data_IF_316489609176
#
_entry.id   IF_316489609176
#
_cell.length_a   1.000
_cell.length_b   1.000
_cell.length_c   1.000
_cell.angle_alpha   90.00
_cell.angle_beta   90.00
_cell.angle_gamma   90.00
#
_symmetry.space_group_name_H-M   'P 1'
#
loop_
_entity.id
_entity.type
_entity.pdbx_description
1 polymer ?
#
# COMPACT_ATOMS: atom_id res chain seq x y z
N UNK A 1 15.57 -23.55 8.11
CA UNK A 1 14.45 -24.15 8.93
C UNK A 1 13.20 -23.52 8.77
N UNK A 2 12.46 -24.15 8.21
CA UNK A 2 10.98 -23.72 8.37
C UNK A 2 9.70 -24.31 8.94
N UNK A 3 9.06 -22.84 8.97
CA UNK A 3 7.91 -22.34 9.94
C UNK A 3 6.82 -22.59 8.88
N UNK A 4 5.99 -23.29 9.12
CA UNK A 4 4.88 -23.32 8.20
C UNK A 4 3.93 -22.68 9.71
N UNK A 5 2.42 -22.25 9.34
CA UNK A 5 1.23 -22.15 9.80
C UNK A 5 0.22 -23.09 8.82
N UNK A 6 -0.65 -23.48 9.76
CA UNK A 6 -1.88 -24.32 9.09
C UNK A 6 -2.93 -24.25 10.30
N UNK A 7 -4.22 -24.79 9.38
CA UNK A 7 -5.76 -24.41 10.05
C UNK A 7 -5.58 -22.99 10.59
N UNK A 8 -5.52 -22.08 10.27
CA UNK A 8 -5.53 -21.06 10.82
C UNK A 8 -7.42 -20.53 11.07
N UNK A 9 -7.53 -20.00 12.29
CA UNK A 9 -9.32 -19.17 12.62
C UNK A 9 -9.12 -18.48 13.21
N UNK A 10 -10.30 -17.19 13.01
CA UNK A 10 -10.19 -16.33 13.84
C UNK A 10 -10.77 -16.89 14.73
N UNK A 11 -10.56 -16.26 16.28
CA UNK A 11 -11.09 -16.64 17.85
C UNK A 11 -11.05 -14.90 18.44
N UNK A 12 -11.99 -15.52 19.55
CA UNK A 12 -12.21 -14.34 20.66
C UNK A 12 -11.68 -14.52 21.57
N UNK A 13 -10.57 -15.98 21.87
CA UNK A 13 -9.39 -16.13 22.64
C UNK A 13 -8.27 -15.48 22.53
N UNK A 14 -7.45 -14.89 23.24
CA UNK A 14 -7.72 -14.81 25.12
C UNK A 14 -8.23 -14.01 25.51
N UNK A 15 -9.28 -12.76 24.35
CA UNK A 15 -9.97 -11.47 24.97
C UNK A 15 -11.07 -11.86 24.35
N UNK A 16 -12.07 -12.45 25.10
CA UNK A 16 -13.41 -12.14 24.66
C UNK A 16 -14.07 -10.96 24.60
N UNK A 17 -14.78 -10.60 23.97
CA UNK A 17 -15.56 -9.28 23.82
C UNK A 17 -14.44 -8.08 23.66
N UNK A 18 -13.21 -8.11 23.51
CA UNK A 18 -12.76 -6.77 23.10
C UNK A 18 -12.58 -6.92 21.41
N UNK A 19 -12.72 -6.04 20.30
CA UNK A 19 -12.71 -5.78 19.06
C UNK A 19 -10.86 -6.55 18.29
N UNK A 20 -10.73 -7.28 19.40
CA UNK A 20 -9.47 -7.79 18.43
C UNK A 20 -9.36 -8.94 17.88
N UNK A 21 -9.41 -9.39 17.08
CA UNK A 21 -9.77 -10.72 15.87
C UNK A 21 -8.99 -11.63 16.08
N UNK A 22 -8.17 -12.48 17.29
CA UNK A 22 -7.31 -12.91 17.31
C UNK A 22 -7.14 -14.30 16.20
N UNK A 23 -5.86 -15.03 15.84
CA UNK A 23 -5.88 -15.85 15.03
C UNK A 23 -5.04 -17.19 16.24
N UNK A 24 -5.86 -18.06 15.95
CA UNK A 24 -5.05 -19.04 16.43
C UNK A 24 -4.99 -20.32 15.39
N UNK A 25 -4.01 -21.17 15.45
CA UNK A 25 -3.68 -22.39 14.23
C UNK A 25 -2.88 -23.50 14.78
N UNK A 26 -2.20 -24.39 13.67
CA UNK A 26 -1.36 -25.07 13.78
C UNK A 26 0.25 -24.75 13.76
N UNK A 27 1.36 -24.95 14.19
CA UNK A 27 2.36 -24.69 14.02
C UNK A 27 3.26 -25.71 13.56
N UNK A 28 4.17 -25.65 12.77
CA UNK A 28 5.10 -27.02 11.59
C UNK A 28 6.19 -26.12 12.19
N UNK A 29 7.15 -27.30 12.55
CA UNK A 29 8.61 -27.12 11.94
C UNK A 29 9.47 -28.56 11.11
N UNK A 30 9.83 -27.39 10.40
CA UNK A 30 10.20 -28.30 8.85
C UNK A 30 8.96 -29.80 8.96
N UNK A 31 8.06 -29.58 8.60
CA UNK A 31 6.64 -30.15 8.67
C UNK A 31 6.29 -31.22 9.18
N UNK A 32 6.85 -30.88 10.45
CA UNK A 32 6.59 -31.79 11.52
C UNK A 32 5.71 -30.82 12.40
N UNK A 33 4.56 -31.69 12.72
CA UNK A 33 3.51 -30.44 14.01
C UNK A 33 3.76 -30.52 15.24
N UNK A 34 4.09 -29.10 15.73
CA UNK A 34 5.33 -29.25 16.92
C UNK A 34 3.76 -28.81 18.03
N UNK A 35 2.70 -27.87 17.89
CA UNK A 35 1.59 -27.81 18.46
C UNK A 35 1.07 -26.25 17.82
N UNK A 36 0.44 -25.44 19.09
CA UNK A 36 -0.53 -24.24 18.70
C UNK A 36 0.21 -23.49 18.73
N UNK A 37 -0.32 -22.48 17.62
CA UNK A 37 0.15 -20.73 17.66
C UNK A 37 -1.06 -20.03 18.46
N UNK A 38 -0.96 -18.65 18.64
CA UNK A 38 -2.02 -17.46 19.09
C UNK A 38 -1.78 -16.56 18.78
N UNK A 39 -1.82 -15.82 18.05
CA UNK A 39 -1.62 -14.48 17.53
C UNK A 39 -2.64 -13.39 18.26
N UNK A 40 -2.02 -12.46 18.89
CA UNK A 40 -3.22 -11.35 19.41
C UNK A 40 -3.50 -10.46 18.34
N UNK A 41 -3.08 -10.24 17.55
CA UNK A 41 -3.09 -9.26 15.92
C UNK A 41 -1.52 -8.22 16.29
N UNK A 42 -1.49 -7.46 15.28
CA UNK A 42 -0.28 -7.17 14.39
C UNK A 42 0.28 -6.01 15.78
N UNK A 43 1.57 -6.40 16.26
CA UNK A 43 2.49 -5.49 17.09
C UNK A 43 2.58 -5.90 18.57
N UNK A 44 1.85 -7.06 18.67
CA UNK A 44 2.12 -7.97 19.71
C UNK A 44 2.66 -9.27 19.58
N UNK A 45 3.48 -10.26 20.96
CA UNK A 45 3.97 -11.36 20.61
C UNK A 45 2.53 -12.59 20.30
N UNK A 46 3.33 -12.92 19.48
CA UNK A 46 2.04 -14.17 19.30
C UNK A 46 2.75 -15.28 20.16
N UNK A 47 1.61 -16.22 20.77
CA UNK A 47 2.29 -17.18 22.01
C UNK A 47 2.16 -18.56 21.12
N UNK A 48 2.78 -19.59 21.56
CA UNK A 48 2.96 -20.68 20.85
C UNK A 48 3.31 -21.68 22.04
N UNK A 49 2.78 -22.87 21.93
CA UNK A 49 3.14 -24.16 22.55
C UNK A 49 3.26 -25.12 22.20
N UNK A 50 4.10 -26.10 22.62
CA UNK A 50 4.32 -27.49 22.09
C UNK A 50 3.06 -28.44 22.73
N UNK A 51 3.26 -29.39 22.03
CA UNK A 51 2.32 -30.59 22.12
C UNK A 51 2.38 -31.48 23.06
N UNK A 52 3.98 -31.41 23.30
CA UNK A 52 4.85 -33.03 23.57
C UNK A 52 5.97 -32.31 24.03
N UNK A 53 7.09 -33.23 24.51
CA UNK A 53 8.27 -33.09 25.06
C UNK A 53 9.25 -32.95 23.86
N UNK A 54 9.24 -33.84 22.70
CA UNK A 54 9.75 -34.08 21.61
C UNK A 54 9.70 -32.22 20.82
N UNK A 55 7.89 -32.04 20.62
CA UNK A 55 8.04 -30.63 20.29
C UNK A 55 8.62 -30.11 20.97
N UNK A 56 8.65 -29.35 22.30
CA UNK A 56 9.31 -28.45 23.20
C UNK A 56 10.68 -28.65 22.45
N UNK A 57 11.38 -29.43 22.46
CA UNK A 57 13.07 -29.70 22.12
C UNK A 57 13.25 -29.02 20.40
N UNK A 58 12.14 -29.53 20.11
CA UNK A 58 12.07 -28.66 18.25
C UNK A 58 12.09 -27.50 18.51
N UNK A 59 11.22 -26.76 19.26
CA UNK A 59 11.12 -25.44 19.14
C UNK A 59 11.86 -24.75 19.94
N UNK A 60 13.02 -25.30 20.72
CA UNK A 60 13.62 -24.49 21.56
C UNK A 60 15.46 -24.99 20.32
N UNK A 61 15.42 -25.72 19.79
CA UNK A 61 16.35 -25.65 18.38
C UNK A 61 15.83 -25.16 17.34
N UNK A 62 14.52 -24.41 17.22
CA UNK A 62 14.57 -23.58 16.06
C UNK A 62 14.96 -22.02 16.90
N UNK A 63 14.02 -21.73 18.04
CA UNK A 63 14.46 -20.32 18.40
C UNK A 63 15.85 -20.40 18.73
N UNK A 64 16.78 -21.35 19.04
CA UNK A 64 18.39 -21.27 19.02
C UNK A 64 19.19 -21.14 17.49
N UNK A 65 18.20 -21.61 16.40
CA UNK A 65 18.22 -21.09 14.85
C UNK A 65 17.91 -19.86 14.57
N UNK A 66 16.83 -19.41 14.90
CA UNK A 66 16.60 -18.09 14.60
C UNK A 66 17.35 -16.85 15.38
N UNK A 67 17.78 -17.30 16.63
CA UNK A 67 18.81 -16.49 17.48
C UNK A 67 19.97 -16.44 16.76
N UNK A 68 20.75 -17.10 16.39
CA UNK A 68 21.69 -17.09 15.85
C UNK A 68 22.05 -16.28 14.43
N UNK A 69 20.69 -16.10 13.72
CA UNK A 69 20.87 -15.24 12.56
C UNK A 69 20.48 -13.89 12.71
N UNK A 70 20.89 -12.84 12.18
CA UNK A 70 21.32 -11.48 12.06
C UNK A 70 20.18 -10.99 12.43
N UNK A 71 20.48 -9.61 13.19
CA UNK A 71 19.08 -9.38 13.15
C UNK A 71 18.31 -8.36 11.74
N UNK A 72 17.01 -8.93 12.02
CA UNK A 72 15.82 -8.27 10.70
C UNK A 72 15.46 -6.80 11.44
N UNK A 73 15.49 -5.70 10.55
CA UNK A 73 14.43 -4.86 10.59
C UNK A 73 12.90 -4.72 10.15
N UNK A 74 12.51 -4.41 10.64
CA UNK A 74 11.06 -4.63 9.96
C UNK A 74 10.53 -3.27 10.72
N UNK A 75 9.89 -2.74 9.23
CA UNK A 75 9.16 -1.19 9.61
C UNK A 75 7.42 -1.39 10.10
N UNK A 76 7.00 -2.51 9.91
CA UNK A 76 5.70 -2.68 10.27
C UNK A 76 5.57 -2.68 11.38
N UNK A 77 6.44 -3.28 12.55
CA UNK A 77 6.45 -3.00 14.10
C UNK A 77 6.27 -1.56 14.57
N UNK A 78 4.71 -1.42 15.02
CA UNK A 78 4.40 -0.03 15.47
C UNK A 78 5.13 0.84 17.00
N UNK A 79 6.88 1.07 16.73
CA UNK A 79 7.07 1.79 18.17
C UNK A 79 7.63 3.01 17.77
N UNK A 80 6.71 4.31 17.51
CA UNK A 80 7.31 5.32 16.73
C UNK A 80 7.36 5.21 15.18
N UNK A 81 7.39 6.41 14.42
CA UNK A 81 7.78 6.32 12.97
C UNK A 81 8.93 5.53 12.55
N UNK A 82 9.64 4.67 13.61
CA UNK A 82 11.17 3.89 13.27
C UNK A 82 10.72 2.61 13.33
N UNK A 83 10.86 1.88 12.30
CA UNK A 83 10.94 0.54 12.51
C UNK A 83 11.91 -0.22 13.27
N UNK A 84 11.66 -1.44 14.06
CA UNK A 84 12.36 -2.31 14.90
C UNK A 84 13.74 -2.87 14.50
N UNK A 85 14.65 -3.02 14.79
CA UNK A 85 15.81 -4.51 14.51
C UNK A 85 15.44 -5.30 15.39
N UNK A 86 14.86 -6.48 14.96
CA UNK A 86 14.47 -7.15 15.92
C UNK A 86 15.11 -8.07 15.66
N UNK A 87 15.72 -9.06 16.76
CA UNK A 87 16.10 -10.39 16.55
C UNK A 87 14.99 -11.87 15.86
N UNK A 88 15.20 -12.53 14.87
CA UNK A 88 14.52 -13.34 14.46
C UNK A 88 13.99 -14.31 15.63
N UNK A 89 12.77 -14.45 15.58
CA UNK A 89 12.75 -16.18 16.08
C UNK A 89 11.44 -16.42 15.67
N UNK A 90 11.06 -17.52 15.91
CA UNK A 90 9.37 -18.47 15.94
C UNK A 90 8.56 -16.95 15.79
N UNK A 91 8.40 -16.71 16.61
CA UNK A 91 7.15 -15.52 16.66
C UNK A 91 7.16 -14.17 15.87
N UNK A 92 8.04 -13.86 15.56
CA UNK A 92 8.39 -13.00 14.28
C UNK A 92 7.99 -13.75 13.11
N UNK A 93 8.61 -15.13 12.63
CA UNK A 93 8.19 -15.86 11.18
C UNK A 93 6.82 -15.90 11.57
N UNK A 94 5.77 -15.93 12.93
CA UNK A 94 4.52 -16.30 12.43
C UNK A 94 3.78 -15.26 12.34
N UNK A 95 4.14 -14.31 12.69
CA UNK A 95 3.78 -12.70 12.61
C UNK A 95 3.88 -12.54 11.32
N UNK A 96 4.89 -12.87 9.76
CA UNK A 96 4.99 -12.32 8.77
C UNK A 96 4.14 -13.16 7.83
N UNK A 97 4.03 -14.63 8.49
CA UNK A 97 3.14 -15.30 7.65
C UNK A 97 1.83 -15.22 7.63
N UNK A 98 0.93 -14.51 9.12
CA UNK A 98 -0.31 -13.57 9.34
C UNK A 98 -0.55 -12.28 8.45
N UNK A 99 0.46 -12.04 8.38
CA UNK A 99 0.37 -10.53 7.48
C UNK A 99 0.66 -10.98 5.71
N UNK A 100 0.98 -12.16 5.13
CA UNK A 100 1.19 -11.71 4.40
C UNK A 100 -0.72 -12.83 3.37
N UNK A 101 -0.78 -14.10 4.45
CA UNK A 101 -2.33 -14.56 4.15
C UNK A 101 -3.33 -13.58 4.47
N UNK A 102 -3.10 -12.39 5.32
CA UNK A 102 -4.47 -11.59 4.89
C UNK A 102 -4.60 -10.26 3.91
N UNK A 103 -3.26 -10.37 3.25
CA UNK A 103 -2.92 -9.61 1.79
C UNK A 103 -3.80 -10.27 1.00
N UNK A 104 -3.74 -11.99 1.17
CA UNK A 104 -4.03 -12.34 -0.14
C UNK A 104 -5.59 -13.03 0.16
N UNK A 105 -5.83 -12.92 1.11
CA UNK A 105 -7.16 -13.21 1.56
C UNK A 105 -8.08 -11.49 1.19
N UNK A 106 -7.39 -10.98 1.39
CA UNK A 106 -7.80 -9.34 1.17
C UNK A 106 -7.83 -9.03 -0.57
N UNK A 107 -7.39 -9.89 -1.40
CA UNK A 107 -6.78 -9.87 -2.91
C UNK A 107 -7.92 -10.40 -3.00
N UNK A 108 -8.28 -11.59 -2.67
CA UNK A 108 -9.20 -12.98 -3.12
C UNK A 108 -10.51 -12.48 -2.81
N UNK A 109 -10.64 -11.48 -1.65
CA UNK A 109 -12.02 -11.20 -1.39
C UNK A 109 -12.29 -10.08 -2.58
N UNK A 110 -11.40 -9.21 -2.91
CA UNK A 110 -12.04 -8.01 -4.02
C UNK A 110 -11.57 -8.63 -5.52
N UNK A 111 -10.95 -10.15 -5.89
CA UNK A 111 -10.90 -11.11 -6.89
C UNK A 111 -12.83 -11.71 -6.90
N UNK A 112 -13.16 -11.88 -5.52
CA UNK A 112 -14.85 -12.53 -5.91
C UNK A 112 -15.52 -11.37 -6.16
N UNK A 113 -15.38 -9.80 -5.61
CA UNK A 113 -15.96 -9.14 -5.79
C UNK A 113 -16.98 -8.49 -7.11
N UNK A 114 -15.34 -8.80 -7.64
CA UNK A 114 -15.52 -8.11 -9.71
C UNK A 114 -16.03 -9.24 -10.61
N UNK A 115 -15.78 -10.51 -10.09
CA UNK A 115 -16.26 -11.66 -10.64
C UNK A 115 -18.12 -12.36 -10.67
N UNK A 116 -18.06 -11.60 -9.56
CA UNK A 116 -19.62 -11.79 -9.16
C UNK A 116 -20.23 -10.44 -9.71
N UNK A 117 -19.65 -9.23 -9.76
CA UNK A 117 -20.15 -8.24 -10.31
C UNK A 117 -19.93 -8.46 -12.39
N UNK A 118 -19.41 -8.90 -12.14
CA UNK A 118 -18.77 -8.80 -14.30
C UNK A 118 -20.15 -10.30 -14.13
N UNK A 119 -20.25 -11.40 -13.69
CA UNK A 119 -21.41 -12.42 -13.73
C UNK A 119 -22.56 -11.48 -13.93
N UNK A 120 -23.02 -10.84 -12.89
CA UNK A 120 -24.47 -10.00 -12.54
C UNK A 120 -24.50 -8.92 -13.38
N UNK A 121 -24.06 -8.17 -13.98
CA UNK A 121 -24.25 -6.90 -14.98
C UNK A 121 -24.79 -6.93 -16.17
N UNK A 122 -25.06 -8.48 -17.08
CA UNK A 122 -25.11 -9.00 -18.07
C UNK A 122 -26.84 -8.58 -18.11
N UNK A 123 -27.69 -8.91 -16.75
CA UNK A 123 -28.75 -9.34 -16.93
C UNK A 123 -29.39 -8.10 -15.89
N UNK A 124 -28.63 -7.47 -14.86
CA UNK A 124 -28.85 -6.59 -14.05
C UNK A 124 -28.33 -5.35 -13.97
N UNK A 125 -28.92 -4.37 -13.09
CA UNK A 125 -28.15 -3.22 -13.00
C UNK A 125 -27.38 -3.64 -11.76
N UNK A 126 -25.88 -3.67 -11.07
CA UNK A 126 -25.80 -4.28 -10.12
C UNK A 126 -25.47 -3.00 -9.51
N UNK A 127 -25.65 -2.58 -8.08
CA UNK A 127 -25.62 -1.53 -7.44
C UNK A 127 -24.89 -2.19 -6.10
N UNK A 128 -24.02 -1.37 -5.12
CA UNK A 128 -23.11 -1.67 -4.36
C UNK A 128 -21.85 -0.33 -3.68
N UNK A 129 -21.61 -0.75 -2.76
CA UNK A 129 -20.18 -0.27 -1.98
C UNK A 129 -18.88 -0.98 -2.37
N UNK A 130 -18.24 -0.56 -3.11
CA UNK A 130 -17.05 -1.57 -2.97
C UNK A 130 -16.44 -2.18 -1.40
N UNK A 131 -16.49 -1.27 -0.62
CA UNK A 131 -16.14 -2.36 0.45
C UNK A 131 -17.25 -2.72 1.32
N UNK A 132 -18.89 -3.31 0.94
CA UNK A 132 -19.48 -3.87 1.62
C UNK A 132 -20.59 -4.65 0.82
N UNK A 133 -21.63 -4.26 0.43
CA UNK A 133 -23.09 -5.28 -0.44
C UNK A 133 -22.73 -4.70 -1.59
N UNK A 134 -23.42 -5.92 -2.32
CA UNK A 134 -23.90 -5.90 -3.66
C UNK A 134 -25.49 -5.90 -3.67
N UNK A 135 -26.48 -5.42 -4.38
CA UNK A 135 -27.77 -5.43 -4.61
C UNK A 135 -27.82 -5.40 -6.36
N UNK A 136 -28.42 -7.04 -6.89
CA UNK A 136 -28.30 -6.74 -8.30
C UNK A 136 -30.23 -6.57 -8.83
N UNK A 137 -30.98 -5.93 -9.59
CA UNK A 137 -31.63 -5.44 -9.95
C UNK A 137 -31.94 -5.85 -11.22
N UNK A 138 -32.49 -7.00 -11.03
CA UNK A 138 -32.65 -7.70 -12.52
C UNK A 138 -33.73 -6.49 -13.76
N UNK A 139 -33.05 -7.01 -14.70
CA UNK A 139 -33.66 -5.69 -16.36
C UNK A 139 -34.84 -7.38 -17.07
N UNK A 140 -35.31 -6.71 -17.49
CA UNK A 140 -36.16 -7.64 -18.30
C UNK A 140 -35.66 -8.34 -19.83
N UNK A 141 -34.26 -7.58 -20.12
CA UNK A 141 -33.54 -8.40 -20.98
C UNK A 141 -32.49 -8.10 -20.76
N UNK A 142 -31.22 -8.96 -21.30
CA UNK A 142 -29.60 -8.12 -21.15
C UNK A 142 -29.08 -6.97 -21.46
N UNK A 143 -28.35 -6.24 -21.12
CA UNK A 143 -27.92 -5.09 -21.09
C UNK A 143 -27.91 -4.65 -22.69
N UNK A 144 -26.59 -5.59 -23.26
CA UNK A 144 -26.52 -5.47 -24.56
C UNK A 144 -27.64 -5.24 -25.54
N UNK A 145 -28.36 -6.18 -24.95
CA UNK A 145 -29.61 -6.37 -26.44
C UNK A 145 -30.32 -4.89 -25.92
N UNK A 146 -30.58 -4.44 -24.81
CA UNK A 146 -31.09 -2.98 -24.65
C UNK A 146 -30.86 -1.68 -25.41
N UNK A 147 -29.48 -1.81 -24.86
CA UNK A 147 -28.32 -1.01 -26.13
C UNK A 147 -28.07 -0.90 -27.42
N UNK A 148 -28.14 -2.60 -27.94
CA UNK A 148 -28.37 -2.95 -29.06
C UNK A 148 -29.11 -2.05 -30.51
N UNK A 149 -30.88 -2.12 -29.88
CA UNK A 149 -32.10 -1.62 -30.46
C UNK A 149 -32.01 -0.19 -29.74
N UNK A 150 -32.27 0.95 -30.73
CA UNK A 150 -33.01 2.29 -30.07
C UNK A 150 -34.22 2.29 -29.89
N UNK A 151 -34.60 1.57 -30.38
CA UNK A 151 -36.29 1.09 -29.29
C UNK A 151 -36.51 1.09 -28.03
N UNK A 152 -35.23 0.19 -27.55
CA UNK A 152 -35.16 -0.24 -26.20
C UNK A 152 -34.22 0.40 -24.73
N UNK A 153 -33.58 1.37 -25.74
CA UNK A 153 -32.78 2.31 -24.82
C UNK A 153 -33.51 3.03 -24.00
N UNK A 154 -35.05 3.36 -23.84
CA UNK A 154 -35.84 3.76 -23.50
C UNK A 154 -36.08 3.07 -21.65
N UNK A 155 -36.74 1.54 -22.56
CA UNK A 155 -36.61 0.87 -21.60
C UNK A 155 -35.43 0.53 -20.34
N UNK A 156 -34.10 0.88 -20.78
CA UNK A 156 -32.91 0.30 -20.24
C UNK A 156 -32.96 1.73 -18.71
N UNK A 157 -33.53 2.79 -19.36
CA UNK A 157 -33.18 4.36 -18.93
C UNK A 157 -34.19 4.40 -18.09
N UNK A 158 -35.62 3.75 -18.52
CA UNK A 158 -36.39 3.71 -17.44
C UNK A 158 -36.44 2.39 -16.36
N UNK A 159 -35.53 1.44 -16.25
CA UNK A 159 -34.76 0.56 -15.36
C UNK A 159 -33.92 0.98 -14.34
N UNK A 160 -33.39 1.81 -15.01
CA UNK A 160 -32.29 2.80 -13.83
C UNK A 160 -32.81 3.93 -13.55
N UNK A 161 -33.66 4.46 -13.60
CA UNK A 161 -34.76 5.34 -12.88
C UNK A 161 -35.25 5.18 -11.86
N UNK A 162 -35.10 3.51 -12.02
CA UNK A 162 -36.28 2.80 -10.94
C UNK A 162 -35.41 2.34 -10.09
N UNK A 163 -34.35 2.05 -9.97
CA UNK A 163 -33.01 2.02 -9.25
C UNK A 163 -32.39 2.76 -8.10
N UNK A 164 -32.44 4.19 -8.94
CA UNK A 164 -31.84 5.09 -8.04
C UNK A 164 -32.56 5.68 -6.61
N UNK A 165 -33.79 5.17 -6.36
CA UNK A 165 -34.70 5.50 -5.02
C UNK A 165 -34.11 4.76 -4.12
N UNK A 166 -33.20 3.67 -4.79
CA UNK A 166 -33.20 2.30 -3.17
C UNK A 166 -31.86 2.79 -3.26
N UNK A 167 -31.06 3.52 -3.89
CA UNK A 167 -29.64 3.67 -3.57
C UNK A 167 -28.85 4.01 -2.00
N UNK A 168 -28.73 3.78 -1.22
CA UNK A 168 -28.37 3.97 -0.20
C UNK A 168 -27.18 5.41 0.24
N UNK A 169 -26.33 5.72 0.98
CA UNK A 169 -25.44 6.60 1.00
C UNK A 169 -24.07 5.93 0.52
N UNK A 170 -23.59 6.18 -0.63
CA UNK A 170 -22.50 5.59 -0.85
C UNK A 170 -22.28 4.55 -1.78
N UNK A 171 -23.19 4.37 -2.28
CA UNK A 171 -23.77 3.10 -3.07
C UNK A 171 -23.62 3.75 -4.66
N UNK A 172 -23.36 2.86 -5.48
CA UNK A 172 -22.30 3.50 -7.20
C UNK A 172 -23.36 2.23 -7.99
N UNK A 173 -24.08 2.45 -8.89
CA UNK A 173 -24.02 1.58 -9.95
C UNK A 173 -22.82 1.08 -10.75
N UNK A 174 -22.13 -0.23 -10.31
CA UNK A 174 -20.96 -0.91 -10.69
C UNK A 174 -20.86 -1.30 -11.80
N UNK A 175 -22.15 -1.16 -13.01
CA UNK A 175 -21.95 -1.66 -14.29
C UNK A 175 -21.22 -1.06 -14.80
N UNK A 176 -19.98 -1.87 -15.90
CA UNK A 176 -19.07 -1.50 -16.62
C UNK A 176 -19.51 -1.37 -17.63
N UNK A 177 -20.46 -2.01 -18.15
CA UNK A 177 -21.36 -2.51 -19.42
C UNK A 177 -22.75 -1.32 -19.91
N UNK A 178 -23.21 -0.80 -19.14
CA UNK A 178 -24.02 0.81 -19.21
C UNK A 178 -23.02 1.84 -19.68
N UNK A 179 -23.29 2.39 -20.32
CA UNK A 179 -22.64 3.62 -21.07
C UNK A 179 -22.44 4.94 -20.17
N UNK A 180 -21.25 5.34 -19.83
CA UNK A 180 -21.58 7.02 -19.40
C UNK A 180 -22.95 7.70 -19.65
N UNK A 181 -23.26 8.31 -20.81
CA UNK A 181 -24.08 8.90 -21.45
C UNK A 181 -25.51 8.61 -21.01
N UNK A 182 -25.85 6.72 -20.82
CA UNK A 182 -27.05 6.25 -20.52
C UNK A 182 -27.15 6.86 -18.90
N UNK A 183 -26.18 6.48 -17.81
CA UNK A 183 -26.03 6.58 -16.51
C UNK A 183 -26.26 8.28 -16.70
N UNK A 184 -26.04 9.76 -17.17
CA UNK A 184 -26.45 10.62 -16.69
C UNK A 184 -27.67 11.21 -17.51
N UNK A 185 -28.08 10.53 -18.86
CA UNK A 185 -29.16 10.76 -19.13
C UNK A 185 -30.17 10.37 -17.83
N UNK A 186 -29.90 9.54 -17.05
CA UNK A 186 -31.33 8.70 -15.56
C UNK A 186 -30.70 9.70 -15.10
N UNK A 187 -29.93 10.41 -15.07
CA UNK A 187 -29.53 11.37 -13.82
C UNK A 187 -29.01 11.60 -12.34
N UNK A 188 -27.91 10.41 -12.80
CA UNK A 188 -27.02 10.23 -11.70
C UNK A 188 -25.47 10.78 -12.34
N UNK A 189 -24.92 11.47 -11.08
CA UNK A 189 -23.58 12.23 -11.24
C UNK A 189 -22.84 11.29 -10.94
N UNK A 190 -21.49 11.26 -11.60
CA UNK A 190 -20.80 10.11 -11.53
C UNK A 190 -19.84 9.85 -10.10
N UNK A 191 -19.75 10.22 -9.08
CA UNK A 191 -20.03 9.34 -8.16
C UNK A 191 -20.79 8.15 -7.72
N UNK A 192 -22.02 8.35 -8.61
CA UNK A 192 -22.87 7.30 -7.98
C UNK A 192 -23.20 5.93 -8.86
N UNK A 193 -21.82 6.41 -10.09
CA UNK A 193 -22.05 5.10 -10.81
C UNK A 193 -20.31 4.65 -11.16
N UNK A 194 -19.90 3.45 -11.45
CA UNK A 194 -18.23 3.65 -11.61
C UNK A 194 -18.33 3.00 -13.30
N UNK A 195 -17.65 4.38 -13.70
CA UNK A 195 -17.23 4.25 -15.54
C UNK A 195 -16.24 2.93 -15.48
N UNK A 196 -16.40 2.18 -16.54
CA UNK A 196 -15.62 1.66 -17.15
C UNK A 196 -14.41 1.72 -16.86
N UNK A 197 -13.38 1.20 -16.67
CA UNK A 197 -11.55 1.37 -16.18
C UNK A 197 -11.82 2.65 -15.69
N UNK A 198 -11.77 2.16 -13.94
CA UNK A 198 -10.50 2.67 -13.17
C UNK A 198 -10.65 4.53 -12.94
N UNK A 199 -11.22 4.83 -11.86
CA UNK A 199 -10.73 6.00 -11.43
C UNK A 199 -10.57 7.19 -12.02
N UNK A 200 -11.92 8.16 -12.03
CA UNK A 200 -12.04 9.85 -12.32
C UNK A 200 -11.92 10.11 -13.77
N UNK A 201 -12.90 11.23 -13.88
CA UNK A 201 -13.37 12.41 -14.63
C UNK A 201 -14.13 13.38 -14.18
N UNK A 202 -13.70 14.29 -13.95
CA UNK A 202 -14.58 15.85 -13.91
C UNK A 202 -15.51 15.47 -14.99
N UNK A 203 -16.98 16.41 -15.14
CA UNK A 203 -17.85 16.50 -15.91
C UNK A 203 -17.47 17.10 -17.45
N UNK A 204 -16.08 17.11 -17.73
CA UNK A 204 -15.59 17.60 -18.74
C UNK A 204 -15.04 16.53 -19.62
N UNK A 205 -14.68 15.40 -19.21
CA UNK A 205 -13.58 14.47 -20.02
C UNK A 205 -12.28 15.10 -19.49
N UNK A 206 -11.63 15.67 -18.48
CA UNK A 206 -10.82 16.42 -18.31
C UNK A 206 -10.50 15.25 -16.96
N UNK A 207 -8.90 14.38 -16.63
CA UNK A 207 -8.77 14.05 -15.96
C UNK A 207 -8.18 15.45 -14.91
N UNK A 208 -9.08 16.18 -13.77
CA UNK A 208 -8.44 17.07 -12.78
C UNK A 208 -7.10 16.55 -11.98
N UNK A 209 -6.03 17.02 -12.40
CA UNK A 209 -5.13 16.37 -11.68
C UNK A 209 -4.55 17.58 -10.75
N UNK A 210 -4.78 17.04 -9.31
CA UNK A 210 -4.47 18.07 -8.10
C UNK A 210 -2.88 16.96 -7.73
N UNK A 211 -1.81 18.63 -7.48
CA UNK A 211 -0.92 17.72 -7.19
C UNK A 211 -0.34 18.85 -6.09
N UNK A 212 0.33 18.10 -4.93
CA UNK A 212 0.99 19.23 -3.88
C UNK A 212 2.62 18.53 -4.64
N UNK A 213 3.27 20.06 -4.84
CA UNK A 213 4.57 20.13 -5.27
C UNK A 213 5.23 21.71 -4.11
N UNK A 214 6.81 21.59 -4.42
CA UNK A 214 8.02 22.16 -3.53
C UNK A 214 7.30 22.11 -1.49
N UNK A 215 7.16 21.21 -1.73
CA UNK A 215 6.55 20.44 -0.44
C UNK A 215 8.08 21.02 0.99
N UNK A 216 7.54 21.85 1.69
CA UNK A 216 9.33 22.32 2.59
C UNK A 216 8.29 21.64 3.53
N UNK A 217 9.35 20.59 4.78
CA UNK A 217 8.13 19.82 5.86
C UNK A 217 9.47 19.88 7.54
N UNK A 218 9.47 20.13 8.79
CA UNK A 218 9.62 20.28 9.84
C UNK A 218 9.99 19.00 10.20
N UNK A 219 11.22 18.80 10.28
CA UNK A 219 11.65 17.66 10.71
C UNK A 219 11.89 16.68 12.21
N UNK A 220 11.84 18.51 12.90
CA UNK A 220 12.30 18.29 14.57
C UNK A 220 10.94 17.92 15.45
N UNK A 221 9.92 17.83 15.15
CA UNK A 221 8.50 17.83 16.01
C UNK A 221 8.83 16.18 16.40
N UNK A 222 7.68 16.44 17.55
CA UNK A 222 7.32 15.01 18.03
C UNK A 222 6.71 13.78 16.99
N UNK A 223 6.65 13.06 17.86
CA UNK A 223 6.36 11.54 16.82
C UNK A 223 4.77 11.87 16.38
N UNK A 224 5.05 11.79 15.23
CA UNK A 224 3.11 11.90 14.47
C UNK A 224 3.04 13.07 14.34
N UNK A 225 3.49 14.63 14.25
CA UNK A 225 3.38 15.62 13.88
C UNK A 225 4.15 16.39 12.78
N UNK A 226 3.07 16.58 11.68
CA UNK A 226 3.91 17.01 10.68
C UNK A 226 3.88 18.66 10.24
N UNK A 227 4.89 19.42 10.73
CA UNK A 227 4.26 20.70 10.16
C UNK A 227 5.33 20.79 8.67
N UNK A 228 3.99 21.57 7.67
CA UNK A 228 4.61 21.71 6.45
C UNK A 228 4.19 22.90 5.66
N UNK A 229 4.67 23.51 4.33
CA UNK A 229 4.13 24.56 3.42
C UNK A 229 4.65 23.29 2.22
N UNK A 230 3.48 23.66 0.84
CA UNK A 230 3.54 23.36 0.07
C UNK A 230 2.59 24.43 -1.22
N UNK A 231 3.07 23.96 -2.32
CA UNK A 231 1.87 24.71 -3.45
C UNK A 231 1.00 24.07 -4.14
N UNK A 232 -0.31 24.38 -4.20
CA UNK A 232 -1.33 23.04 -4.69
C UNK A 232 -1.04 23.53 -6.22
N UNK A 233 -1.05 22.58 -6.78
CA UNK A 233 -1.70 22.63 -8.83
C UNK A 233 -2.70 21.87 -8.45
N UNK A 234 -3.31 22.81 -9.25
CA UNK A 234 -4.35 21.77 -9.80
C UNK A 234 -4.57 22.16 -11.75
N UNK A 235 -4.37 20.67 -12.45
CA UNK A 235 -4.41 20.63 -13.81
C UNK A 235 -3.02 21.75 -14.21
N UNK A 236 -1.81 21.58 -13.32
CA UNK A 236 -0.60 22.22 -13.32
C UNK A 236 -0.35 24.08 -13.12
N UNK A 237 -1.53 24.16 -13.14
CA UNK A 237 -1.73 25.48 -12.60
C UNK A 237 -1.57 26.08 -10.92
N UNK A 238 -1.04 26.36 -10.84
CA UNK A 238 -0.78 27.07 -9.23
C UNK A 238 -1.93 27.92 -8.78
N UNK A 239 -2.75 27.14 -8.09
CA UNK A 239 -4.25 27.54 -7.01
C UNK A 239 -4.03 28.21 -5.77
N UNK A 240 -2.95 27.64 -4.70
CA UNK A 240 -2.97 27.75 -3.58
C UNK A 240 -1.52 27.37 -2.87
N UNK A 241 -1.39 28.33 -1.68
CA UNK A 241 -0.58 27.88 -0.90
C UNK A 241 -1.04 26.78 0.23
N UNK A 242 -0.31 25.48 0.54
CA UNK A 242 -0.50 24.58 1.57
C UNK A 242 -0.15 24.87 2.37
N UNK A 243 -0.79 24.75 4.25
CA UNK A 243 -0.14 24.83 5.22
C UNK A 243 -0.41 24.26 6.47
N UNK A 244 0.36 23.21 6.87
CA UNK A 244 0.16 23.03 8.42
C UNK A 244 1.35 23.64 9.14
N UNK A 245 1.02 24.58 10.41
CA UNK A 245 1.44 25.42 11.23
C UNK A 245 0.97 25.07 12.42
N UNK A 246 0.00 24.57 12.77
CA UNK A 246 -0.09 23.38 14.18
C UNK A 246 -0.42 22.53 13.94
N UNK A 247 0.05 21.67 14.40
CA UNK A 247 0.32 20.12 14.95
C UNK A 247 -1.35 19.78 15.46
N UNK A 248 -1.78 18.96 15.10
CA UNK A 248 -2.84 18.18 15.06
C UNK A 248 -4.42 19.08 14.70
N UNK A 249 -3.72 20.24 13.99
CA UNK A 249 -4.83 20.93 13.10
C UNK A 249 -4.84 20.76 11.77
N UNK A 250 -6.30 20.59 10.98
CA UNK A 250 -6.40 20.31 9.41
C UNK A 250 -5.54 21.65 9.13
N UNK A 251 -5.25 21.31 7.81
CA UNK A 251 -4.16 21.77 6.94
C UNK A 251 -5.10 22.99 6.13
N UNK A 252 -4.03 24.13 6.06
CA UNK A 252 -4.90 25.31 5.74
C UNK A 252 -4.72 25.14 3.91
N UNK A 253 -5.53 26.22 3.07
CA UNK A 253 -5.20 26.41 1.93
C UNK A 253 -5.19 27.66 1.61
N UNK A 254 -4.53 28.72 1.25
CA UNK A 254 -4.11 29.89 1.05
C UNK A 254 -4.25 30.47 -0.51
N UNK A 255 -5.37 30.70 -1.11
CA UNK A 255 -5.17 30.94 -2.52
C UNK A 255 -4.82 31.80 -3.20
N UNK A 256 -3.90 31.65 -4.33
CA UNK A 256 -2.96 32.69 -5.01
C UNK A 256 -3.30 34.24 -4.90
N UNK A 257 -4.83 33.70 -5.45
CA UNK A 257 -5.53 35.19 -5.74
C UNK A 257 -7.09 34.57 -5.72
N UNK A 258 -7.87 35.75 -5.84
CA UNK A 258 -9.08 35.55 -5.60
C UNK A 258 -9.91 34.55 -6.41
N UNK A 259 -9.17 34.86 -7.66
CA UNK A 259 -9.86 34.40 -9.24
C UNK A 259 -9.51 32.56 -9.27
N UNK A 260 -8.94 31.90 -8.35
CA UNK A 260 -8.66 30.60 -8.03
C UNK A 260 -9.52 30.21 -6.75
N UNK A 261 -10.81 30.60 -6.33
CA UNK A 261 -11.79 30.57 -4.97
C UNK A 261 -12.39 29.47 -5.79
N UNK A 262 -13.00 29.64 -7.12
CA UNK A 262 -14.31 28.65 -7.51
C UNK A 262 -13.18 27.65 -7.71
N UNK A 263 -11.96 27.46 -8.30
CA UNK A 263 -11.73 26.33 -8.48
C UNK A 263 -11.18 25.45 -7.65
N UNK A 264 -10.99 25.78 -6.42
CA UNK A 264 -10.55 25.55 -5.05
C UNK A 264 -11.69 24.96 -4.71
N UNK A 265 -12.72 25.42 -4.71
CA UNK A 265 -13.75 24.90 -4.42
C UNK A 265 -14.68 23.55 -5.43
N UNK A 266 -13.90 23.71 -6.57
CA UNK A 266 -14.66 22.39 -7.45
C UNK A 266 -13.60 21.62 -7.20
N UNK A 267 -12.54 21.82 -7.03
CA UNK A 267 -11.41 20.50 -6.10
C UNK A 267 -12.28 19.89 -5.17
N UNK A 268 -12.30 20.66 -4.45
CA UNK A 268 -13.46 20.19 -2.90
C UNK A 268 -13.94 19.61 -2.92
N UNK A 269 -14.94 20.01 -3.79
CA UNK A 269 -16.24 19.10 -3.89
C UNK A 269 -16.24 17.72 -4.50
N UNK A 270 -14.88 17.75 -5.45
CA UNK A 270 -14.39 16.24 -6.40
C UNK A 270 -13.53 15.33 -4.95
N UNK A 271 -12.74 16.20 -4.32
CA UNK A 271 -11.84 15.47 -3.27
C UNK A 271 -13.13 14.70 -1.78
N UNK A 272 -14.43 15.07 -1.88
CA UNK A 272 -14.90 14.65 -1.10
C UNK A 272 -15.51 13.38 -1.29
N UNK A 273 -15.61 13.41 -3.08
CA UNK A 273 -16.34 11.61 -3.05
C UNK A 273 -15.05 10.49 -3.08
N UNK A 274 -13.57 11.02 -2.86
CA UNK A 274 -12.75 10.18 -2.68
C UNK A 274 -12.90 9.54 -1.34
N UNK A 275 -12.70 7.58 -1.35
CA UNK A 275 -12.40 7.12 0.11
C UNK A 275 -11.65 7.98 0.85
N UNK A 276 -11.85 8.40 2.20
CA UNK A 276 -11.41 9.37 3.46
C UNK A 276 -10.60 7.78 3.92
N UNK A 277 -9.38 7.88 4.10
CA UNK A 277 -8.44 7.27 5.06
C UNK A 277 -9.03 7.73 7.04
N UNK A 278 -9.28 6.53 6.99
CA UNK A 278 -9.85 6.45 8.60
C UNK A 278 -8.85 6.80 9.62
N UNK A 279 -8.78 8.10 9.49
CA UNK A 279 -8.40 9.09 11.11
C UNK A 279 -7.96 10.33 11.19
N UNK A 280 -9.34 11.02 12.22
CA UNK A 280 -8.73 11.81 13.12
C UNK A 280 -10.01 12.45 13.34
N UNK A 281 -10.11 12.53 15.75
CA UNK A 281 -11.25 12.87 15.93
C UNK A 281 -11.00 14.52 16.00
N UNK A 282 -12.63 14.76 15.72
CA UNK A 282 -12.81 16.17 15.71
C UNK A 282 -12.07 17.27 16.74
N UNK A 283 -11.53 18.05 16.06
CA UNK A 283 -10.47 19.41 16.97
C UNK A 283 -12.00 20.82 16.48
N UNK A 284 -12.19 21.23 17.56
CA UNK A 284 -13.40 22.04 17.23
C UNK A 284 -13.36 23.15 16.59
N UNK A 285 -14.73 23.53 15.97
CA UNK A 285 -15.27 24.39 15.19
C UNK A 285 -14.82 25.66 15.30
N UNK A 286 -14.00 26.21 14.63
CA UNK A 286 -13.13 27.60 14.05
C UNK A 286 -13.44 27.84 12.67
N UNK A 287 -14.53 29.02 12.91
CA UNK A 287 -14.97 29.34 11.79
C UNK A 287 -14.26 29.49 10.50
N UNK A 288 -13.93 29.20 9.21
CA UNK A 288 -13.00 29.62 8.44
C UNK A 288 -13.41 28.45 6.79
N UNK A 289 -14.19 28.89 5.83
CA UNK A 289 -14.31 27.66 4.73
C UNK A 289 -13.93 26.76 4.59
N UNK A 290 -14.64 25.85 5.16
CA UNK A 290 -14.20 24.50 4.74
C UNK A 290 -13.97 23.76 3.32
N UNK A 291 -12.39 24.07 3.02
CA UNK A 291 -11.96 23.14 1.67
C UNK A 291 -11.26 21.84 2.41
N UNK A 292 -12.07 21.35 2.91
CA UNK A 292 -12.10 20.23 4.39
C UNK A 292 -11.33 18.63 3.58
N UNK A 293 -11.92 18.02 2.34
CA UNK A 293 -11.17 17.18 1.47
C UNK A 293 -10.35 17.64 0.88
N UNK A 294 -10.10 18.22 -0.08
CA UNK A 294 -8.79 19.11 -0.98
C UNK A 294 -7.78 19.03 0.31
N UNK A 295 -7.64 19.56 1.07
CA UNK A 295 -6.84 19.73 2.53
C UNK A 295 -6.41 18.20 3.14
N UNK A 296 -7.18 17.04 3.04
CA UNK A 296 -6.66 16.06 3.73
C UNK A 296 -6.52 14.93 2.52
N UNK A 297 -6.52 15.40 1.25
CA UNK A 297 -6.03 14.65 -0.03
C UNK A 297 -4.70 15.35 -0.21
N UNK A 298 -4.00 16.92 -0.32
CA UNK A 298 -3.25 17.76 0.02
C UNK A 298 -2.34 16.89 0.90
N UNK A 299 -2.99 16.57 2.20
CA UNK A 299 -1.85 16.15 3.44
C UNK A 299 -1.63 14.52 3.48
N UNK A 300 -2.64 13.69 2.47
CA UNK A 300 -1.81 12.40 2.21
C UNK A 300 -1.00 12.39 1.11
N UNK A 301 -0.81 12.86 -0.05
CA UNK A 301 0.18 13.73 -0.73
C UNK A 301 1.37 13.90 -0.09
N UNK A 302 1.24 15.04 0.77
CA UNK A 302 2.54 15.41 1.65
C UNK A 302 2.87 14.09 2.41
N UNK A 303 2.21 13.27 3.29
CA UNK A 303 2.76 12.30 3.62
C UNK A 303 3.18 11.48 3.17
N UNK A 304 2.90 11.06 1.79
CA UNK A 304 3.39 9.97 0.67
C UNK A 304 4.76 10.30 0.05
N UNK A 305 4.78 11.93 0.09
CA UNK A 305 5.88 12.53 -0.34
C UNK A 305 7.34 12.45 0.82
N UNK A 306 6.79 12.71 1.98
CA UNK A 306 7.55 12.58 2.90
C UNK A 306 8.02 11.28 3.46
N UNK A 307 7.09 10.37 3.07
CA UNK A 307 7.90 8.41 3.17
C UNK A 307 8.56 8.52 2.19
N UNK A 308 8.27 8.57 1.03
CA UNK A 308 9.57 8.54 0.23
C UNK A 308 10.18 9.32 0.05
N UNK A 309 10.95 10.24 0.59
CA UNK A 309 11.80 10.85 0.89
C UNK A 309 12.98 10.20 2.11
N UNK A 310 12.20 10.21 3.26
CA UNK A 310 12.34 9.14 4.75
C UNK A 310 12.55 7.55 4.08
N UNK A 311 11.97 6.98 3.40
CA UNK A 311 12.57 5.96 2.40
C UNK A 311 13.63 5.68 1.81
N UNK A 312 13.92 7.21 0.82
CA UNK A 312 15.25 7.51 0.44
C UNK A 312 16.39 7.79 1.30
N UNK A 313 16.18 9.03 2.72
CA UNK A 313 17.26 8.59 3.30
C UNK A 313 17.45 7.41 4.15
N UNK A 314 16.65 6.66 4.26
CA UNK A 314 17.06 5.40 5.29
C UNK A 314 17.41 4.35 4.22
N UNK A 315 17.53 4.16 2.98
CA UNK A 315 18.26 3.86 2.21
C UNK A 315 19.27 4.40 2.08
N UNK A 316 19.99 5.77 1.99
CA UNK A 316 21.12 6.48 1.91
C UNK A 316 22.11 6.10 3.48
N UNK A 317 21.49 5.95 4.33
CA UNK A 317 21.93 6.19 5.30
C UNK A 317 22.36 4.65 6.32
N UNK A 318 21.34 3.41 5.69
CA UNK A 318 20.85 2.30 6.36
C UNK A 318 22.28 0.98 5.08
N UNK A 319 21.84 1.45 3.81
CA UNK A 319 22.90 0.78 3.37
C UNK A 319 24.67 0.71 3.23
N UNK A 320 24.89 1.65 4.47
CA UNK A 320 26.92 1.64 4.97
C UNK A 320 26.77 0.45 5.61
N UNK A 321 26.21 0.18 6.42
CA UNK A 321 26.51 -1.22 7.60
C UNK A 321 24.93 -2.36 6.98
N UNK A 322 24.45 -2.04 5.98
CA UNK A 322 23.24 -3.63 6.07
C UNK A 322 22.72 -3.72 4.44
N UNK A 323 22.36 -5.13 4.23
CA UNK A 323 21.62 -5.18 2.68
C UNK A 323 20.08 -5.15 2.89
N UNK A 324 19.10 -3.55 2.47
CA UNK A 324 17.71 -3.61 2.39
C UNK A 324 17.63 -4.13 1.16
N UNK A 325 16.51 -4.59 1.49
CA UNK A 325 15.27 -5.20 0.45
C UNK A 325 13.91 -4.74 0.78
N UNK A 326 13.10 -4.71 -0.09
CA UNK A 326 11.52 -4.07 -0.22
C UNK A 326 10.88 -4.02 -1.56
N UNK A 327 9.67 -3.64 -1.67
CA UNK A 327 9.06 -3.11 -2.88
C UNK A 327 9.59 -1.70 -3.28
N UNK A 328 8.93 -1.26 -4.35
CA UNK A 328 9.83 0.17 -4.63
C UNK A 328 9.56 0.73 -4.05
N UNK A 329 10.21 1.91 -3.05
CA UNK A 329 10.44 3.30 -2.58
C UNK A 329 9.73 2.06 -0.69
N UNK A 330 9.67 0.93 -0.58
CA UNK A 330 9.58 0.93 1.22
C UNK A 330 10.63 -0.25 1.27
N UNK A 331 11.54 0.19 2.05
CA UNK A 331 12.57 -0.96 2.63
C UNK A 331 11.45 -1.52 3.53
N UNK A 332 11.37 -2.93 3.20
CA UNK A 332 10.86 -3.66 4.51
C UNK A 332 11.33 -4.36 4.81
N UNK A 333 12.75 -4.81 4.48
CA UNK A 333 14.05 -5.46 5.09
C UNK A 333 15.07 -4.90 5.38
N UNK A 334 15.78 -4.95 6.60
CA UNK A 334 17.39 -4.78 6.51
C UNK A 334 17.93 -5.56 6.86
N UNK A 335 19.18 -6.09 6.44
CA UNK A 335 20.31 -7.22 7.38
C UNK A 335 21.48 -6.50 7.50
N UNK A 336 21.70 -6.41 8.63
CA UNK A 336 22.84 -5.63 9.24
C UNK A 336 24.48 -6.33 8.91
N UNK A 337 25.12 -5.95 8.52
CA UNK A 337 26.39 -6.81 8.17
C UNK A 337 27.49 -6.58 9.44
N UNK A 338 28.79 -7.84 9.15
CA UNK A 338 29.41 -7.54 10.51
C UNK A 338 30.74 -6.63 9.80
N UNK A 339 30.47 -6.16 9.34
CA UNK A 339 31.67 -4.52 8.72
C UNK A 339 30.70 -4.01 7.80
N UNK A 340 30.93 -2.13 7.09
CA UNK A 340 30.71 -1.26 6.31
C UNK A 340 30.67 -2.30 5.07
N UNK A 341 29.54 -2.08 4.21
CA UNK A 341 29.69 -2.22 2.56
C UNK A 341 30.75 -2.18 1.89
N UNK A 342 31.18 -0.90 2.07
CA UNK A 342 32.91 -0.13 1.66
C UNK A 342 33.95 -0.59 2.04
N UNK A 343 33.90 -1.08 3.27
CA UNK A 343 35.10 -1.96 3.98
C UNK A 343 35.21 -3.32 3.34
N UNK A 344 33.54 -3.96 3.08
CA UNK A 344 34.09 -5.24 2.09
C UNK A 344 34.16 -4.95 0.96
N UNK A 345 33.91 -4.41 0.21
CA UNK A 345 33.61 -3.90 -1.35
C UNK A 345 35.67 -3.47 -1.54
N UNK A 346 36.52 -3.19 -0.41
CA UNK A 346 37.75 -2.41 -1.00
C UNK A 346 38.88 -3.80 -0.98
N UNK A 347 38.13 -5.07 -0.64
CA UNK A 347 38.79 -6.35 -0.54
C UNK A 347 38.05 -6.97 -1.89
N UNK A 348 38.13 -7.16 -2.93
CA UNK A 348 37.74 -8.21 -3.49
C UNK A 348 38.04 -10.06 -2.87
N UNK A 349 38.61 -10.33 -2.24
CA UNK A 349 38.92 -11.68 -1.72
C UNK A 349 37.77 -11.28 -0.52
N UNK A 350 37.22 -10.34 0.28
CA UNK A 350 35.74 -10.40 1.05
C UNK A 350 34.39 -10.28 0.36
N UNK A 351 34.03 -10.34 -0.90
CA UNK A 351 33.02 -10.26 -1.93
C UNK A 351 32.65 -11.59 -1.52
N UNK A 352 33.16 -12.33 -1.15
CA UNK A 352 32.21 -13.60 -0.55
C UNK A 352 31.37 -13.51 0.39
N UNK A 353 31.53 -12.23 1.20
CA UNK A 353 30.91 -12.37 2.52
C UNK A 353 29.40 -11.76 1.96
N UNK A 354 29.33 -10.52 1.19
CA UNK A 354 27.98 -10.19 0.55
C UNK A 354 27.85 -10.95 -0.15
N UNK A 355 28.22 -11.79 -0.72
CA UNK A 355 27.06 -13.18 -1.30
C UNK A 355 26.93 -14.09 -0.74
N UNK A 356 27.46 -14.59 0.37
CA UNK A 356 27.02 -15.44 1.19
C UNK A 356 25.55 -15.01 2.29
N UNK A 357 26.02 -13.12 2.50
CA UNK A 357 24.46 -12.99 2.99
C UNK A 357 23.30 -13.23 2.21
N UNK A 358 23.41 -12.38 1.06
CA UNK A 358 22.38 -12.30 -0.09
C UNK A 358 21.83 -13.37 -0.22
N UNK A 359 22.52 -14.88 -0.40
CA UNK A 359 22.20 -16.03 -0.85
C UNK A 359 21.25 -16.74 0.37
N UNK A 360 21.85 -16.60 1.69
CA UNK A 360 21.29 -17.18 2.66
C UNK A 360 20.45 -16.30 3.71
N UNK A 361 21.02 -15.37 3.31
CA UNK A 361 19.95 -14.26 4.54
C UNK A 361 18.90 -13.06 3.89
N UNK A 362 18.96 -12.97 2.63
CA UNK A 362 18.27 -11.98 1.67
C UNK A 362 17.33 -12.63 0.68
N UNK A 363 18.12 -13.23 0.24
CA UNK A 363 16.79 -14.30 -1.05
C UNK A 363 15.97 -15.25 -0.36
N UNK A 364 16.33 -15.92 0.35
CA UNK A 364 14.86 -16.70 0.57
C UNK A 364 13.89 -15.89 1.83
N UNK A 365 14.31 -14.79 2.13
CA UNK A 365 13.20 -13.93 3.24
C UNK A 365 12.38 -13.02 1.85
N UNK A 366 12.85 -13.26 0.83
CA UNK A 366 12.53 -12.11 -0.70
C UNK A 366 10.92 -12.72 -1.00
N UNK A 367 10.11 -12.03 -0.83
CA UNK A 367 8.52 -11.66 -1.52
C UNK A 367 8.71 -12.07 -3.41
N UNK A 368 7.47 -12.27 -3.73
CA UNK A 368 6.94 -11.70 -5.14
C UNK A 368 7.27 -10.29 -5.20
N UNK A 369 7.66 -9.59 -6.11
CA UNK A 369 8.00 -8.04 -6.44
C UNK A 369 8.69 -8.02 -5.87
N UNK A 370 9.83 -8.05 -4.59
CA UNK A 370 11.06 -7.60 -3.71
C UNK A 370 12.11 -7.04 -4.68
N UNK A 371 12.83 -6.80 -4.28
CA UNK A 371 14.40 -6.20 -4.40
C UNK A 371 15.20 -5.43 -3.28
N UNK A 372 16.33 -5.69 -4.21
CA UNK A 372 17.17 -5.02 -3.19
C UNK A 372 17.60 -4.14 -3.50
N UNK A 373 17.50 -2.93 -2.65
CA UNK A 373 17.26 -1.40 -2.43
C UNK A 373 18.36 -1.00 -2.70
N UNK A 374 19.85 -1.79 -2.24
CA UNK A 374 21.56 -1.13 -1.91
C UNK A 374 21.42 -0.38 -3.60
N UNK A 375 22.73 0.96 -3.62
CA UNK A 375 22.98 1.29 -4.81
C UNK A 375 24.11 1.20 -4.86
N UNK A 376 25.01 0.52 -3.61
CA UNK A 376 26.45 0.63 -3.35
C UNK A 376 27.40 -0.42 -3.31
N UNK A 377 26.36 -1.20 -3.96
CA UNK A 377 27.12 -3.36 -4.35
C UNK A 377 27.30 -2.97 -5.81
N UNK A 378 28.15 -3.60 -6.51
CA UNK A 378 28.50 -3.79 -7.57
C UNK A 378 27.14 -5.06 -8.02
N UNK A 379 26.79 -5.04 -9.48
CA UNK A 379 25.35 -5.64 -9.81
C UNK A 379 26.55 -7.03 -10.08
N UNK A 380 27.64 -7.22 -10.40
CA UNK A 380 28.47 -8.87 -10.33
C UNK A 380 28.38 -9.25 -8.95
N UNK A 381 27.86 -8.92 -7.87
CA UNK A 381 28.08 -9.62 -6.53
C UNK A 381 26.33 -10.40 -6.26
N UNK A 382 25.50 -9.19 -6.74
CA UNK A 382 24.31 -9.70 -6.71
C UNK A 382 23.56 -11.01 -7.98
N UNK A 383 24.43 -10.88 -9.03
CA UNK A 383 24.38 -12.01 -10.14
C UNK A 383 25.10 -13.21 -9.50
N UNK A 384 26.28 -12.87 -9.12
CA UNK A 384 27.01 -14.21 -8.43
C UNK A 384 26.65 -15.04 -7.32
N UNK A 385 25.60 -14.25 -6.25
CA UNK A 385 24.48 -14.31 -5.30
C UNK A 385 22.86 -15.35 -5.51
N UNK A 386 22.70 -15.07 -6.91
CA UNK A 386 21.65 -15.30 -7.64
C UNK A 386 20.42 -14.54 -8.13
N UNK A 387 21.06 -13.30 -8.17
CA UNK A 387 19.58 -12.54 -8.01
C UNK A 387 19.29 -12.26 -9.57
N UNK A 388 18.35 -12.36 -9.94
CA UNK A 388 17.89 -11.46 -11.23
C UNK A 388 17.93 -10.33 -11.62
N UNK A 389 17.61 -10.08 -12.93
CA UNK A 389 17.88 -8.14 -13.03
C UNK A 389 17.03 -7.24 -12.46
N UNK A 390 15.63 -8.28 -12.43
CA UNK A 390 14.43 -7.12 -11.66
C UNK A 390 14.34 -7.59 -10.12
N UNK A 391 15.54 -7.78 -9.49
CA UNK A 391 15.52 -8.04 -8.07
C UNK A 391 16.67 -7.67 -7.48
N UNK A 392 17.23 -6.57 -8.19
CA UNK A 392 18.05 -5.76 -7.59
C UNK A 392 18.09 -4.30 -8.23
N UNK A 393 18.14 -2.91 -7.18
CA UNK A 393 18.69 -1.92 -7.95
C UNK A 393 20.29 -1.74 -8.22
N UNK A 394 20.31 -1.44 -9.61
CA UNK A 394 21.48 -1.17 -10.44
C UNK A 394 22.53 -0.35 -9.73
N UNK A 395 23.52 -0.57 -9.68
CA UNK A 395 25.12 0.19 -8.77
C UNK A 395 24.84 1.51 -9.21
N UNK A 396 25.06 2.69 -8.82
CA UNK A 396 25.53 3.75 -9.25
C UNK A 396 27.05 3.81 -9.87
N UNK A 397 27.38 3.46 -9.27
CA UNK A 397 29.06 2.50 -9.92
C UNK A 397 28.68 2.34 -11.79
N UNK A 398 28.01 1.05 -11.47
CA UNK A 398 27.75 0.91 -12.56
C UNK A 398 27.24 1.20 -14.01
N UNK A 399 25.94 2.40 -13.40
CA UNK A 399 25.35 3.34 -14.27
C UNK A 399 25.91 4.19 -14.61
N UNK A 400 26.68 4.96 -13.81
CA UNK A 400 28.04 5.80 -14.73
C UNK A 400 29.02 5.44 -15.35
N UNK A 401 29.51 4.17 -15.49
CA UNK A 401 30.30 3.00 -16.79
C UNK A 401 29.35 2.84 -17.80
N UNK A 402 28.15 2.84 -17.75
CA UNK A 402 26.95 2.43 -18.73
C UNK A 402 26.80 3.57 -19.86
N UNK A 403 26.47 4.55 -18.81
CA UNK A 403 26.11 6.02 -19.82
C UNK A 403 27.84 6.51 -20.19
N UNK A 404 28.84 6.39 -20.06
CA UNK A 404 30.54 6.80 -20.51
C UNK A 404 30.32 5.61 -21.93
N UNK A 405 30.10 4.49 -21.73
CA UNK A 405 30.14 3.36 -22.57
C UNK A 405 28.80 4.20 -23.92
N UNK A 406 27.90 4.50 -23.36
CA UNK A 406 26.87 4.72 -24.17
C UNK A 406 27.37 6.00 -25.07
N UNK A 407 27.54 7.48 -24.40
CA UNK A 407 28.46 8.40 -25.18
C UNK A 407 29.79 8.18 -26.29
N UNK A 408 30.68 7.24 -25.80
CA UNK A 408 31.73 6.58 -26.38
C UNK A 408 31.39 6.03 -27.67
N UNK A 409 30.06 5.35 -27.87
CA UNK A 409 29.63 4.47 -28.79
C UNK A 409 29.14 5.42 -30.38
N UNK A 410 28.49 6.92 -29.92
CA UNK A 410 28.37 7.64 -31.12
C UNK A 410 29.20 8.13 -31.57
N UNK A 411 29.79 7.20 -32.80
CA UNK A 411 30.56 7.63 -34.14
C UNK A 411 30.54 9.21 -34.34
N UNK A 412 31.22 10.34 -34.28
CA UNK A 412 30.36 11.48 -35.22
C UNK A 412 29.83 11.44 -36.29
N UNK A 413 28.89 12.05 -36.69
CA UNK A 413 28.25 11.99 -37.79
C UNK A 413 28.94 13.16 -38.66
#
# INVERSE_FOLDING_TARGET
>A
MKIELKNIQHTEEPYPGQHLLPQRGDLYINNIHVGDFISTGIGRPSLYYAKDEDASILIEEAEKYFNRQLEVFHPSLPIGNRGLYVQPSIGVEIMQQLVKLHRQEMENSILEYWDLVAQKQVDNIVVGNPDGSLVAHALPQPIALLLGHSSLVDTLHYSIHRVIPYMGEGDRIVNDNIPKEMLEWCGLRPHEYLSAVGINEDNTGHRMKIEAKNIQYETLLPEGEILYACHLYIDGIHLAYGSNFVPGRQAFLYPVEKEAIPQLKQADAICKWLPQSVQSPAADQTEGGHLSALCKLMEEQVKEHINQQASVRFVQTNQVDSILFGTNGEPSFSVKLFAPVDVILADPQKWHQLTDVLHNAVLPYMGPGQRVLNTNIPDAIFKKAGLRDAQFTPSTADLNATQIKKRVGMKPR
#
